data_IF_280759263008
#
_entry.id   IF_280759263008
#
_cell.length_a   1.000
_cell.length_b   1.000
_cell.length_c   1.000
_cell.angle_alpha   90.00
_cell.angle_beta   90.00
_cell.angle_gamma   90.00
#
_symmetry.space_group_name_H-M   'P 1'
#
loop_
_entity.id
_entity.type
_entity.pdbx_description
1 polymer ?
#
# COMPACT_ATOMS: atom_id res chain seq x y z
N UNK A 1 -23.57 4.41 29.71
CA UNK A 1 -21.63 4.32 29.66
C UNK A 1 -21.59 3.00 29.78
N UNK A 2 -20.99 2.80 28.37
CA UNK A 2 -20.93 1.09 28.30
C UNK A 2 -19.17 1.24 28.40
N UNK A 3 -18.99 0.80 30.07
CA UNK A 3 -17.64 0.68 30.17
C UNK A 3 -17.12 -0.79 29.67
N UNK A 4 -16.41 -0.86 28.87
CA UNK A 4 -15.65 -2.34 28.35
C UNK A 4 -15.29 -2.70 27.52
N UNK A 5 -15.91 -2.24 26.44
CA UNK A 5 -16.05 -1.97 24.94
C UNK A 5 -14.17 -1.62 24.29
N UNK A 6 -13.54 -2.51 23.46
CA UNK A 6 -12.49 -2.33 22.94
C UNK A 6 -12.85 -1.56 21.57
N UNK A 7 -12.17 -0.48 21.29
CA UNK A 7 -12.03 0.47 20.06
C UNK A 7 -11.70 -0.42 19.18
N UNK A 8 -12.33 0.23 17.59
CA UNK A 8 -12.05 -0.20 16.28
C UNK A 8 -10.77 0.02 16.21
N UNK A 9 -9.98 -0.58 15.66
CA UNK A 9 -8.54 0.14 14.76
C UNK A 9 -9.04 1.45 13.97
N UNK A 10 -8.47 2.23 13.81
CA UNK A 10 -8.05 3.37 12.81
C UNK A 10 -7.10 2.87 11.94
N UNK A 11 -6.58 2.59 10.78
CA UNK A 11 -5.54 2.94 9.63
C UNK A 11 -5.53 4.29 8.96
N UNK A 12 -4.47 4.62 9.39
CA UNK A 12 -3.89 5.57 8.79
C UNK A 12 -2.82 6.09 7.90
N UNK A 13 -3.22 6.62 6.36
CA UNK A 13 -1.71 6.83 5.73
C UNK A 13 -1.14 8.40 6.32
N UNK A 14 0.26 7.78 6.36
CA UNK A 14 1.10 8.68 6.72
C UNK A 14 1.53 9.77 5.87
N UNK A 15 0.51 9.86 4.89
CA UNK A 15 1.29 11.10 4.10
C UNK A 15 -0.18 12.00 3.72
N UNK A 16 0.25 13.32 3.50
CA UNK A 16 -1.01 14.36 3.32
C UNK A 16 -1.83 13.71 1.92
N UNK A 17 -2.80 14.03 2.29
CA UNK A 17 -3.68 13.82 1.00
C UNK A 17 -3.67 14.79 0.05
N UNK A 18 -2.98 14.76 -1.22
CA UNK A 18 -2.75 15.50 -1.91
C UNK A 18 -4.39 15.86 -2.50
N UNK A 19 -4.25 17.35 -2.97
CA UNK A 19 -5.70 18.00 -3.80
C UNK A 19 -5.62 17.59 -4.78
N UNK A 20 -7.12 17.15 -5.13
CA UNK A 20 -7.42 16.69 -6.17
C UNK A 20 -7.36 14.90 -6.54
N UNK A 21 -6.29 14.27 -5.50
CA UNK A 21 -6.60 12.80 -5.24
C UNK A 21 -7.73 12.24 -4.62
N UNK A 22 -8.16 10.80 -4.46
CA UNK A 22 -9.37 10.39 -3.32
C UNK A 22 -8.29 9.70 -2.40
N UNK A 23 -8.84 9.73 -0.93
CA UNK A 23 -8.43 9.66 0.38
C UNK A 23 -8.36 8.26 0.02
N UNK A 24 -8.29 7.46 -0.72
CA UNK A 24 -8.05 6.08 -0.76
C UNK A 24 -7.11 5.41 -1.92
N UNK A 25 -6.72 6.98 -2.32
CA UNK A 25 -5.62 6.28 -3.33
C UNK A 25 -3.75 6.79 -2.74
N UNK A 26 -3.14 6.16 -2.39
CA UNK A 26 -2.02 6.33 -1.70
C UNK A 26 -0.83 5.78 -3.18
N UNK A 27 0.15 5.37 -2.57
CA UNK A 27 1.39 5.26 -3.68
C UNK A 27 2.07 3.78 -2.36
N UNK A 28 2.92 3.02 -2.74
CA UNK A 28 3.69 1.97 -2.43
C UNK A 28 4.95 2.56 -1.99
N UNK A 29 5.57 3.97 -1.16
CA UNK A 29 5.65 4.40 -0.03
C UNK A 29 5.48 5.07 0.51
N UNK A 30 3.67 5.44 0.65
CA UNK A 30 3.00 5.53 1.60
C UNK A 30 3.02 4.51 2.61
N UNK A 31 3.51 4.83 3.85
CA UNK A 31 3.32 4.07 5.20
C UNK A 31 2.17 4.68 5.77
N UNK A 32 1.34 3.03 5.87
CA UNK A 32 -0.11 2.95 6.69
C UNK A 32 0.44 2.76 8.19
N UNK A 33 -0.57 3.27 9.50
CA UNK A 33 -0.18 3.79 10.86
C UNK A 33 -1.80 3.04 11.02
N UNK A 34 -1.12 2.08 12.20
CA UNK A 34 -2.40 1.54 12.74
C UNK A 34 -2.78 2.10 14.45
N UNK A 35 -3.56 2.91 14.63
CA UNK A 35 -3.75 3.41 16.04
C UNK A 35 -5.13 2.47 16.28
N UNK A 36 -5.21 2.26 18.43
CA UNK A 36 -6.71 2.52 18.71
C UNK A 36 -6.92 3.45 19.95
N UNK A 37 -7.91 3.92 20.11
CA UNK A 37 -8.13 4.94 21.15
C UNK A 37 -8.10 3.69 22.16
N UNK A 38 -8.30 2.95 22.47
CA UNK A 38 -8.13 2.02 23.76
C UNK A 38 -6.61 1.03 24.21
N UNK A 39 -6.37 1.72 25.09
CA UNK A 39 -4.58 1.59 25.65
C UNK A 39 -4.47 -0.11 25.54
N UNK A 40 -3.33 -0.37 25.63
CA UNK A 40 -2.55 -1.56 25.69
C UNK A 40 -3.02 -2.82 25.36
N UNK A 41 -3.78 -2.47 23.97
CA UNK A 41 -4.28 -3.26 22.53
C UNK A 41 -2.85 -3.70 21.87
N UNK A 42 -3.18 -5.18 21.72
CA UNK A 42 -2.81 -5.20 20.03
C UNK A 42 -3.20 -5.34 18.97
N UNK A 43 -2.74 -4.72 17.80
CA UNK A 43 -3.91 -4.02 16.54
C UNK A 43 -3.35 -5.84 15.56
N UNK A 44 -4.10 -6.24 15.02
CA UNK A 44 -3.85 -7.81 14.14
C UNK A 44 -4.64 -7.03 13.06
N UNK A 45 -4.27 -7.70 11.66
CA UNK A 45 -4.42 -7.46 10.59
C UNK A 45 -4.35 -8.25 9.65
N UNK A 46 -4.86 -8.01 8.39
CA UNK A 46 -4.69 -8.95 6.80
C UNK A 46 -4.83 -7.38 6.25
N UNK A 47 -4.29 -8.32 4.91
CA UNK A 47 -4.54 -7.26 3.52
C UNK A 47 -5.06 -7.81 2.14
N UNK A 48 -5.53 -8.79 2.13
CA UNK A 48 -6.58 -9.49 1.29
C UNK A 48 -7.36 -9.68 1.86
N UNK A 49 -8.17 -9.08 2.24
CA UNK A 49 -9.20 -8.78 2.61
C UNK A 49 -9.91 -9.68 3.44
N UNK A 50 -9.28 -10.91 4.29
CA UNK A 50 -9.59 -11.94 4.89
C UNK A 50 -10.18 -11.74 6.21
N UNK A 51 -10.83 -11.99 7.05
CA UNK A 51 -11.12 -11.45 8.54
C UNK A 51 -9.49 -11.96 9.30
N UNK A 52 -9.20 -10.79 10.03
CA UNK A 52 -8.23 -11.35 11.33
C UNK A 52 -8.27 -12.17 12.19
N UNK A 53 -7.12 -13.39 12.44
CA UNK A 53 -7.87 -14.04 13.55
C UNK A 53 -6.28 -13.78 14.62
N UNK A 54 -6.64 -13.27 15.63
CA UNK A 54 -5.33 -13.48 16.66
C UNK A 54 -5.62 -14.59 17.51
N UNK A 55 -6.27 -15.12 17.37
CA UNK A 55 -5.58 -16.91 17.77
C UNK A 55 -5.68 -17.91 16.39
N UNK A 56 -4.58 -18.26 16.18
CA UNK A 56 -4.56 -19.52 14.87
C UNK A 56 -5.03 -20.15 15.77
N UNK A 57 -6.29 -21.04 15.01
CA UNK A 57 -6.84 -22.19 14.85
C UNK A 57 -5.99 -23.61 14.51
N UNK A 58 -5.17 -24.00 14.91
CA UNK A 58 -4.37 -25.39 14.52
C UNK A 58 -5.61 -26.27 13.12
N UNK A 59 -5.13 -26.65 12.43
CA UNK A 59 -5.78 -27.02 11.41
C UNK A 59 -6.50 -26.81 10.75
N UNK A 60 -6.94 -24.97 10.10
CA UNK A 60 -7.97 -24.56 9.56
C UNK A 60 -7.30 -23.57 8.74
N UNK A 61 -7.21 -23.33 7.77
CA UNK A 61 -7.14 -22.34 6.34
C UNK A 61 -5.82 -21.44 6.67
N UNK A 62 -4.68 -21.04 6.02
CA UNK A 62 -4.13 -20.39 6.59
C UNK A 62 -4.18 -19.19 6.40
N UNK A 63 -5.12 -18.59 7.56
CA UNK A 63 -5.53 -16.64 7.23
C UNK A 63 -4.05 -16.19 7.62
N UNK A 64 -3.48 -15.57 6.28
CA UNK A 64 -2.41 -14.81 6.64
C UNK A 64 -2.78 -13.76 7.49
N UNK A 65 -2.92 -13.58 9.06
CA UNK A 65 -3.32 -12.39 10.01
C UNK A 65 -1.60 -12.14 10.65
N UNK A 66 -1.03 -10.75 10.70
CA UNK A 66 -0.18 -9.85 10.91
C UNK A 66 -0.40 -9.52 12.50
N UNK A 67 0.41 -9.38 13.14
CA UNK A 67 0.62 -8.52 14.43
C UNK A 67 0.94 -7.16 13.82
N UNK A 68 0.17 -6.27 13.88
CA UNK A 68 1.11 -4.68 13.99
C UNK A 68 2.22 -4.13 15.21
N UNK A 69 2.77 -3.75 14.63
CA UNK A 69 3.89 -3.28 15.42
C UNK A 69 4.98 -2.17 15.11
N UNK A 70 4.90 -1.98 14.16
CA UNK A 70 5.42 -0.32 13.45
C UNK A 70 4.25 -0.16 12.17
N UNK A 71 4.46 1.48 11.31
CA UNK A 71 3.97 1.15 10.14
C UNK A 71 4.25 0.09 9.13
N UNK A 72 3.54 -0.02 8.21
CA UNK A 72 3.42 -0.67 7.04
C UNK A 72 3.47 0.12 5.45
N UNK A 73 4.14 -0.57 4.61
CA UNK A 73 3.96 -0.31 3.29
C UNK A 73 2.76 -1.08 2.41
N UNK A 74 1.96 -1.16 1.67
CA UNK A 74 1.59 -1.26 1.22
C UNK A 74 1.88 -1.76 -0.34
N UNK A 75 1.57 -3.56 -1.13
CA UNK A 75 1.81 -3.74 -2.52
C UNK A 75 0.93 -3.05 -3.36
N UNK A 76 1.49 -3.34 -4.41
CA UNK A 76 0.78 -2.40 -5.44
C UNK A 76 -0.67 -2.94 -6.15
N UNK A 77 -1.46 -2.40 -5.88
CA UNK A 77 -2.69 -2.49 -6.59
C UNK A 77 -4.10 -1.78 -5.45
N UNK A 78 -5.17 -3.12 -5.76
CA UNK A 78 -6.27 -2.59 -4.78
C UNK A 78 -6.09 -3.67 -3.32
N UNK A 79 -5.89 -2.88 -2.63
CA UNK A 79 -5.52 -3.77 -1.14
C UNK A 79 -6.69 -3.20 0.06
N UNK A 80 -7.32 -4.49 0.35
CA UNK A 80 -8.49 -3.97 1.25
C UNK A 80 -7.81 -4.51 2.76
N UNK A 81 -7.19 -3.85 3.28
CA UNK A 81 -7.03 -3.83 4.90
C UNK A 81 -8.22 -3.78 5.95
N UNK A 82 -8.09 -5.04 6.72
CA UNK A 82 -9.09 -5.29 7.52
C UNK A 82 -8.39 -5.65 9.04
N UNK A 83 -8.56 -4.96 9.98
CA UNK A 83 -7.83 -4.88 11.61
C UNK A 83 -9.21 -4.72 12.44
N UNK A 84 -7.87 -5.84 13.81
CA UNK A 84 -9.17 -5.36 15.31
C UNK A 84 -8.25 -5.55 15.83
N UNK A 85 -8.60 -4.66 17.15
CA UNK A 85 -7.47 -4.16 18.30
C UNK A 85 -8.08 -5.65 19.22
N UNK A 86 -7.08 -6.08 20.06
CA UNK A 86 -7.18 -7.49 21.09
C UNK A 86 -6.54 -6.85 22.36
N UNK A 87 -7.53 -6.58 23.66
CA UNK A 87 -6.70 -6.01 24.64
C UNK A 87 -6.54 -7.47 25.31
N UNK A 88 -5.46 -7.36 26.28
CA UNK A 88 -4.78 -7.60 27.86
C UNK A 88 -5.66 -8.89 27.86
N UNK A 89 -6.98 -8.75 28.20
CA UNK A 89 -7.90 -10.06 28.81
C UNK A 89 -8.55 -10.57 27.26
N UNK A 90 -7.99 -10.59 26.64
CA UNK A 90 -8.54 -11.04 24.76
C UNK A 90 -9.77 -10.74 24.37
N UNK A 91 -10.34 -9.68 25.01
CA UNK A 91 -11.40 -9.16 24.35
C UNK A 91 -10.88 -8.29 23.16
N UNK A 92 -11.87 -8.52 22.13
CA UNK A 92 -11.77 -7.96 20.16
C UNK A 92 -12.62 -6.63 20.31
N UNK A 93 -12.31 -6.11 19.65
CA UNK A 93 -13.30 -4.82 18.98
C UNK A 93 -13.80 -5.44 17.91
N UNK A 94 -14.77 -4.52 17.09
CA UNK A 94 -15.24 -4.93 15.71
C UNK A 94 -13.97 -5.23 14.57
N UNK A 95 -14.07 -5.14 13.87
CA UNK A 95 -12.94 -4.99 12.58
C UNK A 95 -13.56 -4.27 11.85
N UNK A 96 -11.94 -3.21 11.29
CA UNK A 96 -12.60 -2.32 11.00
C UNK A 96 -12.03 -2.83 9.40
N UNK A 97 -12.36 -1.97 7.89
CA UNK A 97 -11.99 -2.66 6.59
C UNK A 97 -11.69 -0.79 6.26
N UNK A 98 -10.86 -1.02 5.57
CA UNK A 98 -10.44 0.27 4.23
C UNK A 98 -9.70 -0.25 3.13
N UNK A 99 -10.07 0.28 2.12
CA UNK A 99 -9.34 -0.27 0.73
C UNK A 99 -9.17 1.16 0.22
N UNK A 100 -7.68 0.24 -0.44
CA UNK A 100 -6.79 1.18 -0.84
C UNK A 100 -6.17 1.28 -2.23
N UNK A 101 -6.58 2.09 -3.21
CA UNK A 101 -5.82 1.86 -4.16
C UNK A 101 -4.47 2.06 -4.31
N UNK A 102 -3.60 1.41 -4.69
CA UNK A 102 -1.63 1.31 -4.06
C UNK A 102 -1.08 1.76 -5.69
N UNK A 103 -0.73 3.23 -5.59
CA UNK A 103 -0.33 3.73 -7.10
C UNK A 103 1.04 3.01 -6.94
N UNK A 104 1.74 2.52 -8.37
CA UNK A 104 3.53 2.45 -8.63
C UNK A 104 3.89 3.44 -8.52
N UNK A 105 4.51 4.29 -7.55
CA UNK A 105 5.18 5.30 -8.16
C UNK A 105 7.04 5.09 -8.30
N UNK A 106 7.21 5.41 -9.56
CA UNK A 106 8.58 4.79 -10.16
C UNK A 106 9.41 5.80 -9.18
N UNK A 107 10.89 5.03 -8.93
CA UNK A 107 11.55 5.83 -8.26
C UNK A 107 12.16 7.21 -8.58
N UNK A 108 11.47 8.29 -8.28
CA UNK A 108 11.57 9.65 -8.34
C UNK A 108 12.47 9.98 -8.11
N UNK A 109 13.55 10.61 -8.93
CA UNK A 109 15.06 11.27 -8.76
C UNK A 109 14.06 12.04 -8.37
N UNK A 110 14.82 12.48 -6.89
CA UNK A 110 14.90 13.64 -5.55
C UNK A 110 14.61 15.15 -6.25
N UNK A 111 12.96 14.95 -6.27
CA UNK A 111 12.42 16.53 -6.67
C UNK A 111 12.27 17.57 -4.81
N UNK A 112 13.81 18.52 -5.28
CA UNK A 112 13.54 18.94 -4.18
C UNK A 112 13.48 20.58 -5.77
N UNK A 113 12.80 21.15 -5.26
CA UNK A 113 11.64 22.44 -6.41
C UNK A 113 12.72 23.48 -5.93
N UNK A 114 13.94 23.73 -6.88
CA UNK A 114 13.68 25.58 -6.75
C UNK A 114 14.40 25.56 -8.67
N UNK A 115 13.17 27.10 -9.56
CA UNK A 115 14.34 27.62 -10.13
C UNK A 115 14.15 27.56 -11.43
N UNK A 116 13.03 28.00 -12.37
CA UNK A 116 12.88 28.92 -13.51
C UNK A 116 12.77 28.13 -14.89
N UNK A 117 12.03 28.70 -15.86
CA UNK A 117 11.36 28.53 -16.91
C UNK A 117 12.92 28.81 -18.14
N UNK A 118 12.73 27.79 -18.90
CA UNK A 118 13.06 28.43 -20.47
C UNK A 118 12.29 27.89 -21.76
N UNK A 119 11.27 28.66 -21.74
CA UNK A 119 10.55 27.88 -23.21
C UNK A 119 11.49 27.96 -24.19
N UNK A 120 11.63 26.61 -24.68
CA UNK A 120 11.97 27.09 -26.17
C UNK A 120 11.19 25.66 -27.19
N UNK A 121 9.96 26.42 -28.16
CA UNK A 121 9.31 25.16 -29.05
C UNK A 121 10.28 25.36 -30.26
N UNK A 122 10.63 24.08 -30.78
CA UNK A 122 10.53 23.87 -32.02
C UNK A 122 9.97 22.67 -32.86
N UNK A 123 9.13 22.34 -33.57
CA UNK A 123 8.38 21.29 -34.54
C UNK A 123 9.82 20.93 -35.41
N UNK A 124 9.99 19.50 -35.26
CA UNK A 124 9.96 19.15 -36.49
C UNK A 124 9.85 17.61 -36.94
N UNK A 125 8.87 17.18 -37.47
CA UNK A 125 8.49 16.02 -38.32
C UNK A 125 9.72 14.93 -38.65
N UNK A 126 8.72 13.68 -38.54
CA UNK A 126 9.45 12.54 -39.62
C UNK A 126 10.67 11.92 -39.48
N UNK A 127 10.26 10.29 -39.37
CA UNK A 127 10.34 9.25 -40.40
C UNK A 127 10.91 8.07 -39.47
N UNK A 128 10.56 7.23 -39.24
CA UNK A 128 10.56 5.98 -40.17
C UNK A 128 12.05 5.55 -40.34
N UNK A 129 12.85 4.10 -39.14
CA UNK A 129 12.87 2.73 -40.41
C UNK A 129 13.33 1.89 -39.40
N UNK A 130 12.59 1.16 -39.86
CA UNK A 130 12.84 -0.71 -39.27
C UNK A 130 14.44 -0.72 -40.10
N UNK A 131 15.52 -1.28 -39.20
CA UNK A 131 16.39 -2.12 -39.73
C UNK A 131 16.61 -3.42 -39.14
N UNK A 132 15.71 -4.33 -39.35
CA UNK A 132 16.31 -6.01 -38.98
C UNK A 132 17.19 -5.94 -40.02
N UNK A 133 18.48 -6.67 -38.81
CA UNK A 133 19.93 -7.30 -39.50
C UNK A 133 19.77 -8.85 -39.30
N UNK A 134 19.26 -9.28 -40.12
CA UNK A 134 19.71 -10.57 -40.26
C UNK A 134 20.55 -11.05 -41.24
N UNK A 135 22.01 -11.17 -41.25
CA UNK A 135 23.45 -11.69 -42.03
C UNK A 135 23.47 -12.76 -42.15
N UNK A 136 23.86 -13.78 -43.11
CA UNK A 136 23.91 -15.03 -43.65
C UNK A 136 24.69 -15.33 -43.42
N UNK A 137 25.11 -16.66 -43.63
CA UNK A 137 25.83 -18.03 -43.68
C UNK A 137 26.66 -17.55 -44.27
N UNK A 138 28.17 -18.47 -44.26
CA UNK A 138 28.77 -19.00 -44.94
C UNK A 138 29.93 -19.75 -44.45
N UNK A 139 29.77 -21.07 -45.18
CA UNK A 139 30.37 -22.45 -45.54
C UNK A 139 31.93 -21.90 -45.83
N UNK A 140 32.82 -23.15 -45.31
CA UNK A 140 34.09 -23.52 -45.53
C UNK A 140 35.26 -23.19 -44.83
N UNK A 141 35.54 -23.67 -43.87
CA UNK A 141 36.49 -25.63 -44.82
C UNK A 141 36.38 -25.99 -43.34
#
# INVERSE_FOLDING_TARGET
MTAGSVCVPQIIPLRVPQPGKANHEIDNNTLLEMKSDTPDVNIYYTLDGSKPEFLKRIGYNENITFKYTKPITLPDGKIQVKAIAVSKDCRQSGIVTKVFQVDCEPPDTVSSEDSVENVLKDSSKQASTEIIIHSDVTVFL
#
